data_IF_346839910968
#
_entry.id   IF_346839910968
#
_cell.length_a   1.000
_cell.length_b   1.000
_cell.length_c   1.000
_cell.angle_alpha   90.00
_cell.angle_beta   90.00
_cell.angle_gamma   90.00
#
_symmetry.space_group_name_H-M   'P 1'
#
loop_
_entity.id
_entity.type
_entity.pdbx_description
1 polymer ?
#
# COMPACT_ATOMS: atom_id res chain seq x y z
N UNK A 1 6.41 -9.03 16.41
CA UNK A 1 5.34 -8.28 15.92
C UNK A 1 5.44 -8.49 14.48
N UNK A 2 4.75 -9.08 13.48
CA UNK A 2 4.84 -9.38 11.77
C UNK A 2 4.54 -8.08 11.07
N UNK A 3 5.67 -7.55 10.17
CA UNK A 3 5.35 -6.22 9.30
C UNK A 3 3.91 -6.32 9.11
N UNK A 4 3.19 -7.40 8.62
CA UNK A 4 2.19 -6.90 7.98
C UNK A 4 0.96 -6.39 9.01
N UNK A 5 1.17 -6.56 9.86
CA UNK A 5 0.46 -6.10 11.45
C UNK A 5 0.93 -5.26 12.06
N UNK A 6 1.96 -4.80 12.08
CA UNK A 6 2.55 -3.33 11.89
C UNK A 6 1.88 -2.40 10.89
N UNK A 7 1.87 -2.60 9.63
CA UNK A 7 1.66 -1.50 8.80
C UNK A 7 -0.32 -1.20 8.98
N UNK A 8 -0.84 -2.36 9.47
CA UNK A 8 -2.30 -2.34 9.75
C UNK A 8 -2.49 -1.32 10.78
N UNK A 9 -1.96 -1.64 12.08
CA UNK A 9 -1.71 -0.62 12.94
C UNK A 9 -1.29 0.75 12.85
N UNK A 10 -0.72 1.26 11.73
CA UNK A 10 -0.52 2.56 11.26
C UNK A 10 -1.18 2.97 10.55
N UNK A 11 -2.08 1.88 9.48
CA UNK A 11 -3.25 2.45 8.73
C UNK A 11 -4.62 2.52 9.94
N UNK A 12 -4.61 2.18 10.92
CA UNK A 12 -5.59 2.82 12.09
C UNK A 12 -5.03 3.91 12.56
N UNK A 13 -3.67 4.60 12.53
CA UNK A 13 -3.52 5.57 13.69
C UNK A 13 -3.55 6.78 12.26
N UNK A 14 -2.89 6.51 11.09
CA UNK A 14 -2.43 7.27 10.31
C UNK A 14 -2.80 7.01 8.95
N UNK A 15 -4.03 6.42 7.66
CA UNK A 15 -4.11 6.31 6.98
C UNK A 15 -3.98 6.90 5.65
N UNK A 16 -3.83 8.24 6.05
CA UNK A 16 -3.21 9.04 4.58
C UNK A 16 -1.67 9.14 4.75
N UNK A 17 -1.08 9.25 5.59
CA UNK A 17 0.23 9.10 5.84
C UNK A 17 0.88 7.60 5.25
N UNK A 18 0.44 6.51 5.68
CA UNK A 18 0.54 5.32 5.25
C UNK A 18 0.17 5.24 3.66
N UNK A 19 -0.59 6.01 3.04
CA UNK A 19 -0.93 5.52 1.53
C UNK A 19 0.14 6.54 0.75
N UNK A 20 0.53 7.39 1.50
CA UNK A 20 1.59 8.62 1.02
C UNK A 20 3.00 8.22 0.82
N UNK A 21 3.23 7.36 2.12
CA UNK A 21 3.97 7.09 2.41
C UNK A 21 4.64 5.72 1.15
N UNK A 22 3.57 4.70 0.81
CA UNK A 22 3.40 3.62 -0.28
C UNK A 22 3.46 4.16 -1.65
N UNK A 23 2.93 5.76 -1.66
CA UNK A 23 2.60 5.84 -3.32
C UNK A 23 4.37 6.51 -3.87
N UNK A 24 4.75 7.16 -2.79
CA UNK A 24 6.03 7.75 -2.72
C UNK A 24 6.99 6.55 -2.82
N UNK A 25 7.11 5.44 -2.50
CA UNK A 25 8.05 4.31 -1.84
C UNK A 25 7.98 3.88 -3.94
N UNK A 26 6.66 3.68 -4.06
CA UNK A 26 6.41 3.09 -5.53
C UNK A 26 6.70 3.94 -6.63
N UNK A 27 6.93 5.02 -6.78
CA UNK A 27 7.45 6.12 -7.69
C UNK A 27 8.86 6.51 -7.39
N UNK A 28 9.39 5.57 -6.52
CA UNK A 28 10.97 5.41 -6.40
C UNK A 28 11.60 4.35 -7.03
N UNK A 29 10.72 3.17 -7.29
CA UNK A 29 10.72 2.44 -8.42
C UNK A 29 11.12 2.69 -9.46
N UNK A 30 12.27 2.78 -10.11
CA UNK A 30 12.63 3.09 -11.48
C UNK A 30 12.83 1.96 -12.26
N UNK A 31 13.45 0.69 -11.85
CA UNK A 31 13.95 -0.10 -12.64
C UNK A 31 13.40 -1.82 -11.68
N UNK A 32 12.65 -2.20 -12.27
CA UNK A 32 11.56 -1.56 -13.02
C UNK A 32 10.68 -0.90 -12.58
N UNK A 33 10.14 0.15 -13.06
CA UNK A 33 8.83 1.34 -13.03
C UNK A 33 7.79 0.45 -12.60
N UNK A 34 6.67 0.48 -11.65
CA UNK A 34 5.61 0.09 -11.49
C UNK A 34 4.30 0.36 -11.11
N UNK A 35 3.39 -0.26 -11.71
CA UNK A 35 2.00 -0.10 -11.85
C UNK A 35 1.50 -0.02 -10.35
N UNK A 36 0.09 0.61 -10.14
CA UNK A 36 -0.08 -0.23 -8.44
C UNK A 36 -0.38 -1.31 -8.40
N UNK A 37 -0.66 -2.25 -9.62
CA UNK A 37 -0.86 -3.46 -9.21
C UNK A 37 -0.29 -4.19 -9.09
N UNK A 38 1.03 -3.57 -9.79
CA UNK A 38 2.20 -4.54 -9.47
C UNK A 38 3.33 -4.26 -8.41
N UNK A 39 3.03 -3.23 -7.80
CA UNK A 39 3.73 -2.41 -6.47
C UNK A 39 2.68 -3.59 -5.35
N UNK A 40 1.20 -4.00 -5.36
CA UNK A 40 0.57 -4.32 -4.27
C UNK A 40 1.14 -5.68 -4.15
N UNK A 41 0.88 -6.31 -5.74
CA UNK A 41 1.48 -7.38 -5.51
C UNK A 41 2.54 -8.11 -5.18
N UNK A 42 3.82 -7.03 -5.69
CA UNK A 42 4.75 -7.34 -4.66
C UNK A 42 4.66 -7.29 -3.04
N UNK A 43 3.79 -6.73 -2.75
CA UNK A 43 3.81 -6.65 -1.22
C UNK A 43 3.00 -8.26 -0.57
N UNK A 44 2.16 -8.41 -1.71
CA UNK A 44 1.78 -9.49 -0.79
C UNK A 44 3.05 -10.64 -1.49
N UNK A 45 3.33 -10.86 -2.62
CA UNK A 45 4.43 -11.73 -2.70
C UNK A 45 5.37 -11.88 -1.76
N UNK A 46 6.00 -10.70 -0.89
CA UNK A 46 6.71 -10.16 0.43
C UNK A 46 6.03 -10.49 1.92
N UNK A 47 4.43 -11.00 1.76
CA UNK A 47 4.03 -11.60 3.36
C UNK A 47 3.40 -10.45 3.76
N UNK A 48 2.74 -9.58 2.76
CA UNK A 48 2.38 -8.38 3.10
C UNK A 48 0.76 -8.21 2.50
N UNK A 49 -0.11 -9.20 2.61
CA UNK A 49 -1.24 -9.48 1.98
C UNK A 49 -2.54 -8.65 2.59
N UNK A 50 -2.48 -8.56 3.88
CA UNK A 50 -3.18 -7.36 4.20
C UNK A 50 -2.82 -6.17 3.97
N UNK A 51 -1.61 -5.55 4.46
CA UNK A 51 -1.22 -4.05 4.06
C UNK A 51 -1.86 -4.05 2.26
N UNK A 52 -1.43 -5.17 1.53
CA UNK A 52 -2.10 -4.49 0.20
C UNK A 52 -3.09 -4.64 0.06
N UNK A 53 -4.04 -5.60 0.23
CA UNK A 53 -5.90 -5.35 0.55
C UNK A 53 -5.99 -3.70 0.80
N UNK A 54 -5.16 -3.37 2.06
CA UNK A 54 -5.98 -2.03 2.66
C UNK A 54 -5.27 -1.16 1.89
N UNK A 55 -4.53 -0.86 1.39
CA UNK A 55 -3.71 0.15 0.36
C UNK A 55 -4.72 0.23 -0.75
N UNK A 56 -4.74 -0.88 -1.29
CA UNK A 56 -6.28 -0.75 -2.50
C UNK A 56 -7.11 -0.19 -2.56
N UNK A 57 -7.65 -0.65 -1.00
CA UNK A 57 -8.86 -0.35 -0.71
C UNK A 57 -9.07 1.40 -0.18
N UNK A 58 -7.96 1.62 0.37
CA UNK A 58 -7.84 3.24 1.44
C UNK A 58 -7.09 3.73 0.39
N UNK A 59 -5.79 3.67 -0.72
CA UNK A 59 -4.73 4.59 -0.72
C UNK A 59 -5.53 4.89 -2.56
N UNK A 60 -5.97 3.82 -2.66
CA UNK A 60 -5.92 3.43 -4.62
C UNK A 60 -7.32 3.55 -4.85
N UNK A 61 -8.59 3.38 -4.22
CA UNK A 61 -9.43 3.67 -4.91
C UNK A 61 -9.66 5.47 -4.74
N UNK A 62 -10.13 5.78 -5.89
CA UNK A 62 -10.38 6.88 -6.60
C UNK A 62 -12.01 7.02 -5.99
N UNK A 63 -12.81 8.12 -5.09
CA UNK A 63 -13.82 8.31 -4.18
C UNK A 63 -14.77 7.92 -5.37
N UNK A 64 -14.86 6.42 -5.26
CA UNK A 64 -16.44 6.12 -5.69
C UNK A 64 -17.60 5.99 -4.97
N UNK A 65 -17.73 7.77 -4.54
CA UNK A 65 -19.31 7.86 -4.70
C UNK A 65 -19.60 9.65 -5.12
N UNK A 66 -19.84 9.64 -5.96
CA UNK A 66 -21.16 10.44 -6.40
C UNK A 66 -22.25 9.89 -6.01
#
# INVERSE_FOLDING_TARGET
MHPDDFILFLFELKPKAVCQAAERQRQTLKNPPKTIDEYLKTLEDRGLPQSAALMRQLCYQDFVNC
#
